data_IF_316029176518
#
_entry.id   IF_316029176518
#
_cell.length_a   1.000
_cell.length_b   1.000
_cell.length_c   1.000
_cell.angle_alpha   90.00
_cell.angle_beta   90.00
_cell.angle_gamma   90.00
#
_symmetry.space_group_name_H-M   'P 1'
#
loop_
_entity.id
_entity.type
_entity.pdbx_description
1 polymer ?
#
# COMPACT_ATOMS: atom_id res chain seq x y z
N UNK A 1 -4.73 3.13 -9.94
CA UNK A 1 -4.66 3.99 -8.68
C UNK A 1 -3.15 4.51 -8.50
N UNK A 2 -2.02 3.50 -8.36
CA UNK A 2 -0.77 3.94 -8.06
C UNK A 2 -0.10 5.13 -9.01
N UNK A 3 -0.39 5.13 -10.72
CA UNK A 3 -0.24 5.96 -11.33
C UNK A 3 -0.16 7.15 -10.95
N UNK A 4 -1.86 7.26 -10.59
CA UNK A 4 -2.45 8.51 -10.61
C UNK A 4 -2.25 9.66 -9.37
N UNK A 5 -2.22 8.50 -8.48
CA UNK A 5 -1.66 9.46 -7.20
C UNK A 5 -0.21 10.12 -7.55
N UNK A 6 0.73 9.18 -8.24
CA UNK A 6 1.90 9.46 -8.73
C UNK A 6 2.36 10.86 -9.76
N UNK A 7 1.10 10.74 -10.55
CA UNK A 7 0.90 11.99 -11.73
C UNK A 7 0.13 13.13 -10.82
N UNK A 8 -1.07 13.13 -9.80
CA UNK A 8 -1.16 14.23 -9.08
C UNK A 8 0.04 14.48 -7.78
N UNK A 9 0.74 14.15 -7.05
CA UNK A 9 1.67 14.17 -6.56
C UNK A 9 2.88 14.94 -7.55
N UNK A 10 3.47 14.20 -8.40
CA UNK A 10 4.19 15.13 -9.38
C UNK A 10 4.07 16.33 -10.10
N UNK A 11 2.84 16.49 -9.99
CA UNK A 11 2.10 18.06 -10.64
C UNK A 11 2.48 19.01 -9.99
N UNK A 12 2.20 18.35 -8.51
CA UNK A 12 1.75 19.61 -7.34
C UNK A 12 3.17 19.56 -6.66
N UNK A 13 4.08 18.35 -6.51
CA UNK A 13 5.15 18.24 -6.04
C UNK A 13 6.42 18.13 -6.49
N UNK A 14 7.03 18.59 -6.73
CA UNK A 14 8.53 17.97 -7.96
C UNK A 14 9.32 17.37 -7.16
N UNK A 15 9.13 16.45 -6.19
CA UNK A 15 9.59 15.35 -5.26
C UNK A 15 9.70 13.73 -5.90
N UNK A 16 10.31 13.10 -5.89
CA UNK A 16 10.36 12.04 -6.06
C UNK A 16 9.35 11.34 -5.24
N UNK A 17 8.28 10.54 -6.07
CA UNK A 17 7.45 9.27 -5.49
C UNK A 17 7.78 8.16 -4.85
N UNK A 18 7.75 7.84 -3.77
CA UNK A 18 8.12 6.18 -3.23
C UNK A 18 6.97 5.24 -2.65
N UNK A 19 6.51 4.63 -3.26
CA UNK A 19 5.44 3.55 -2.39
C UNK A 19 5.69 2.33 -1.44
N UNK A 20 5.23 2.81 -0.88
CA UNK A 20 5.08 1.41 0.32
C UNK A 20 3.93 0.14 0.55
N UNK A 21 4.58 -0.99 0.14
CA UNK A 21 3.36 -1.90 0.16
C UNK A 21 3.65 -2.62 1.12
N UNK A 22 2.49 -2.32 2.12
CA UNK A 22 2.54 -3.29 3.17
C UNK A 22 2.53 -4.70 2.57
N UNK A 23 3.18 -5.87 3.30
CA UNK A 23 3.07 -7.40 2.75
C UNK A 23 2.33 -7.98 4.11
N UNK A 24 1.89 -8.90 4.26
CA UNK A 24 1.64 -10.55 5.36
C UNK A 24 2.81 -11.73 4.87
N UNK A 25 3.69 -11.65 6.37
CA UNK A 25 4.96 -12.25 6.30
C UNK A 25 4.22 -14.10 6.44
N UNK A 26 3.34 -14.33 7.00
CA UNK A 26 2.82 -14.99 7.02
C UNK A 26 2.62 -16.33 6.15
N UNK A 27 2.50 -16.08 4.75
CA UNK A 27 2.32 -17.17 4.18
C UNK A 27 3.84 -17.51 3.21
N UNK A 28 4.37 -16.16 3.67
CA UNK A 28 5.60 -16.42 2.74
C UNK A 28 6.94 -16.60 3.43
N UNK A 29 6.80 -16.51 5.16
CA UNK A 29 7.61 -17.08 6.19
C UNK A 29 8.26 -18.46 5.84
N UNK A 30 9.17 -19.18 6.10
CA UNK A 30 9.81 -20.72 6.78
C UNK A 30 9.98 -20.98 8.31
N UNK A 31 9.57 -22.03 8.71
CA UNK A 31 8.28 -22.88 8.44
C UNK A 31 6.86 -21.27 8.06
N UNK A 32 6.03 -21.84 7.50
CA UNK A 32 5.09 -20.45 7.38
C UNK A 32 4.45 -20.40 8.22
N UNK A 33 3.92 -19.28 8.41
CA UNK A 33 3.10 -19.04 10.05
C UNK A 33 1.24 -19.14 9.70
N UNK A 34 0.70 -19.76 10.83
CA UNK A 34 -0.92 -19.81 10.35
C UNK A 34 -1.38 -18.87 9.97
N UNK A 35 -2.54 -18.66 9.33
CA UNK A 35 -3.34 -17.61 9.16
C UNK A 35 -3.97 -16.90 10.19
N UNK A 36 -3.80 -17.84 11.40
CA UNK A 36 -4.57 -17.22 12.66
C UNK A 36 -3.86 -16.88 13.40
N UNK A 37 -1.97 -16.77 13.50
CA UNK A 37 -0.86 -16.16 14.51
C UNK A 37 -1.21 -15.00 14.63
N UNK A 38 -1.60 -14.49 15.49
CA UNK A 38 -2.36 -12.87 16.49
C UNK A 38 -0.54 -12.22 16.18
N UNK A 39 -0.79 -10.88 15.64
CA UNK A 39 -0.21 -9.78 16.03
C UNK A 39 0.38 -8.96 14.76
N UNK A 40 1.14 -8.08 14.82
CA UNK A 40 1.80 -7.21 13.45
C UNK A 40 3.06 -8.24 12.74
N UNK A 41 2.80 -9.30 12.24
CA UNK A 41 3.56 -10.43 11.11
C UNK A 41 3.54 -9.67 9.65
N UNK A 42 4.10 -8.32 9.71
CA UNK A 42 4.31 -7.37 8.43
C UNK A 42 5.65 -6.89 7.86
N UNK A 43 5.84 -7.16 6.98
CA UNK A 43 6.83 -6.00 6.60
C UNK A 43 6.51 -5.29 5.32
N UNK A 44 7.31 -4.82 4.79
CA UNK A 44 7.39 -3.58 3.58
C UNK A 44 7.79 -3.70 2.16
N UNK A 45 7.19 -3.62 1.43
CA UNK A 45 8.20 -3.70 0.40
C UNK A 45 8.07 -2.03 -0.31
N UNK A 46 9.21 -1.44 -0.81
CA UNK A 46 9.45 -0.24 -0.61
C UNK A 46 10.01 0.00 -2.61
N UNK A 47 9.17 0.96 -3.14
CA UNK A 47 9.53 0.62 -4.39
C UNK A 47 9.97 2.53 -4.87
N UNK A 48 10.99 2.78 -5.37
CA UNK A 48 11.55 4.22 -5.78
C UNK A 48 11.64 4.84 -7.05
N UNK A 49 10.26 5.77 -7.41
CA UNK A 49 10.15 5.78 -8.76
C UNK A 49 11.19 6.67 -9.30
N UNK A 50 11.76 6.90 -8.24
CA UNK A 50 13.13 8.66 -8.74
C UNK A 50 14.07 7.39 -10.10
N UNK A 51 14.19 6.16 -10.03
CA UNK A 51 14.99 5.18 -10.67
C UNK A 51 14.62 4.81 -11.88
N UNK A 52 13.17 4.88 -12.29
CA UNK A 52 12.42 4.55 -13.56
C UNK A 52 13.50 5.41 -14.59
N UNK A 53 15.19 4.89 -15.56
CA UNK A 53 15.66 5.61 -16.07
C UNK A 53 15.69 6.82 -16.84
N UNK A 54 16.00 8.10 -16.30
CA UNK A 54 16.25 9.35 -16.98
C UNK A 54 14.84 9.60 -17.98
N UNK A 55 13.73 8.75 -16.91
CA UNK A 55 12.52 9.34 -18.63
C UNK A 55 11.59 10.11 -17.42
N UNK A 56 11.54 11.35 -18.14
CA UNK A 56 10.25 12.35 -17.44
C UNK A 56 9.23 11.66 -16.92
N UNK A 57 8.50 11.92 -15.64
CA UNK A 57 7.25 11.83 -15.09
C UNK A 57 5.97 11.46 -16.32
N UNK A 58 6.10 12.12 -17.18
CA UNK A 58 5.18 12.41 -17.95
C UNK A 58 5.21 10.95 -19.16
N UNK A 59 6.02 10.46 -19.13
CA UNK A 59 6.93 9.22 -19.77
C UNK A 59 6.70 7.68 -19.06
N UNK A 60 6.43 7.56 -17.71
CA UNK A 60 5.67 6.61 -17.21
C UNK A 60 4.42 5.82 -16.97
N UNK A 61 4.95 5.02 -17.82
CA UNK A 61 3.85 4.01 -18.13
C UNK A 61 3.19 2.73 -17.24
N UNK A 62 1.98 2.47 -16.73
CA UNK A 62 1.42 1.71 -16.03
C UNK A 62 2.01 0.55 -15.86
N UNK A 63 2.26 -0.19 -16.67
CA UNK A 63 3.36 -1.51 -16.83
C UNK A 63 4.31 -1.53 -16.00
N UNK A 64 5.42 -0.22 -16.51
CA UNK A 64 6.87 -0.04 -15.84
C UNK A 64 6.64 0.19 -13.99
N UNK A 65 5.77 0.35 -13.32
CA UNK A 65 5.02 0.65 -12.35
C UNK A 65 4.72 -0.58 -11.82
N UNK A 66 3.97 -1.64 -12.73
CA UNK A 66 3.76 -2.50 -12.05
C UNK A 66 4.51 -3.67 -12.32
N UNK A 67 5.56 -3.59 -13.05
CA UNK A 67 6.63 -4.39 -12.68
C UNK A 67 7.77 -4.32 -11.44
N UNK A 68 7.77 -2.74 -11.38
CA UNK A 68 8.40 -2.37 -10.10
C UNK A 68 8.08 -2.50 -9.02
N UNK A 69 7.31 -2.12 -8.70
CA UNK A 69 5.94 -2.98 -7.84
C UNK A 69 6.09 -4.53 -7.38
N UNK A 70 6.06 -5.01 -8.54
CA UNK A 70 5.99 -6.61 -8.01
C UNK A 70 7.23 -7.10 -7.68
N UNK A 71 8.33 -6.51 -8.11
CA UNK A 71 9.96 -6.71 -8.09
C UNK A 71 9.99 -6.31 -6.94
N UNK A 72 9.75 -5.58 -5.79
CA UNK A 72 9.76 -5.10 -4.49
C UNK A 72 8.85 -5.96 -3.48
N UNK A 73 7.89 -6.53 -4.31
CA UNK A 73 6.67 -7.29 -3.71
C UNK A 73 7.35 -8.59 -3.43
N UNK A 74 8.26 -9.44 -4.75
CA UNK A 74 8.89 -10.35 -4.45
C UNK A 74 10.11 -10.51 -3.63
N UNK A 75 10.88 -9.44 -3.60
CA UNK A 75 11.83 -9.00 -2.82
C UNK A 75 11.33 -8.75 -1.11
N UNK A 76 10.42 -8.34 -0.83
CA UNK A 76 10.00 -8.52 0.46
C UNK A 76 9.18 -9.84 1.18
N UNK A 77 8.63 -10.69 0.04
CA UNK A 77 8.64 -12.12 0.56
C UNK A 77 9.80 -13.09 -0.05
N UNK A 78 11.02 -12.44 0.14
CA UNK A 78 11.55 -13.38 -0.37
C UNK A 78 12.30 -13.90 0.99
N UNK A 79 12.06 -15.67 0.53
CA UNK A 79 12.84 -16.73 2.16
C UNK A 79 14.29 -16.02 3.20
N UNK A 80 15.32 -15.96 2.29
CA UNK A 80 16.60 -15.24 2.91
C UNK A 80 16.09 -13.84 3.92
N UNK A 81 15.41 -12.74 2.93
CA UNK A 81 14.82 -11.68 3.22
C UNK A 81 14.41 -12.15 4.71
N UNK A 82 13.05 -12.62 4.62
CA UNK A 82 12.06 -13.28 5.69
C UNK A 82 13.14 -13.44 7.03
N UNK A 83 13.97 -14.31 6.48
CA UNK A 83 14.84 -15.63 7.52
C UNK A 83 15.50 -14.53 8.37
N UNK A 84 15.70 -13.34 8.30
CA UNK A 84 16.25 -12.08 9.00
C UNK A 84 15.57 -11.65 10.38
N UNK A 85 14.41 -11.89 9.96
CA UNK A 85 13.42 -11.55 11.25
C UNK A 85 13.49 -12.73 12.14
N UNK A 86 14.49 -13.65 11.91
CA UNK A 86 14.09 -14.78 13.27
C UNK A 86 15.37 -14.76 13.56
N UNK A 87 15.42 -15.61 14.91
CA UNK A 87 16.56 -15.40 15.76
C UNK A 87 16.56 -14.49 16.97
N UNK A 88 17.73 -14.61 17.46
CA UNK A 88 18.19 -13.66 18.44
C UNK A 88 18.52 -12.53 17.60
N UNK A 89 18.71 -12.06 16.52
CA UNK A 89 18.96 -10.90 15.85
C UNK A 89 17.95 -10.45 15.18
N UNK A 90 16.86 -10.66 15.33
CA UNK A 90 15.31 -10.47 14.48
C UNK A 90 15.14 -9.34 15.05
N UNK A 91 14.97 -9.00 16.66
CA UNK A 91 14.39 -8.04 16.54
C UNK A 91 15.64 -6.74 16.56
N UNK A 92 17.32 -6.71 16.38
CA UNK A 92 17.77 -5.72 15.65
C UNK A 92 17.19 -5.62 14.39
N UNK A 93 17.06 -6.83 13.50
CA UNK A 93 16.44 -6.41 11.86
C UNK A 93 15.00 -5.85 12.13
N UNK A 94 14.58 -6.06 12.63
CA UNK A 94 13.15 -5.36 12.88
C UNK A 94 13.23 -3.79 13.19
N UNK A 95 14.10 -3.19 14.22
CA UNK A 95 14.28 -2.01 14.54
C UNK A 95 15.11 -1.52 13.56
N UNK A 96 15.91 -1.94 12.54
CA UNK A 96 16.47 -1.51 10.99
C UNK A 96 15.36 -1.27 10.02
N UNK A 97 14.45 -1.98 9.98
CA UNK A 97 13.30 -1.94 8.80
C UNK A 97 12.53 -0.28 9.54
N UNK A 98 12.32 -0.50 10.87
CA UNK A 98 11.19 0.66 11.50
C UNK A 98 12.47 2.25 10.91
N UNK A 99 13.65 1.89 11.52
CA UNK A 99 14.37 3.40 11.41
C UNK A 99 14.23 3.49 9.92
N UNK A 100 14.50 2.91 8.60
CA UNK A 100 14.56 2.56 7.26
C UNK A 100 13.62 3.53 6.72
N UNK A 101 11.84 3.13 7.46
CA UNK A 101 10.63 3.48 7.32
C UNK A 101 10.46 4.70 7.88
N UNK A 102 10.81 5.06 9.23
CA UNK A 102 10.64 6.41 9.77
C UNK A 102 11.73 7.35 8.79
N UNK A 103 12.86 7.17 8.42
CA UNK A 103 13.65 8.20 7.28
C UNK A 103 12.54 8.50 6.20
N UNK A 104 12.16 7.52 5.81
CA UNK A 104 11.20 7.49 4.45
C UNK A 104 10.20 8.50 4.74
N UNK A 105 9.67 9.08 5.64
CA UNK A 105 8.53 9.44 6.40
C UNK A 105 9.20 11.26 6.60
N UNK A 106 10.50 11.01 7.50
CA UNK A 106 10.72 12.25 7.63
C UNK A 106 11.92 13.07 6.94
N UNK A 107 11.69 12.17 5.26
CA UNK A 107 12.59 12.80 4.12
C UNK A 107 11.60 13.89 3.31
N UNK A 108 11.81 15.43 3.32
CA UNK A 108 10.97 15.83 3.10
C UNK A 108 11.49 16.58 1.59
N UNK A 109 12.39 15.99 1.00
CA UNK A 109 12.73 15.50 -0.24
C UNK A 109 11.86 14.49 -1.26
N UNK A 110 11.48 13.47 -0.49
CA UNK A 110 10.20 12.72 -1.21
C UNK A 110 9.16 12.68 -1.13
N UNK A 111 8.00 11.49 -1.87
CA UNK A 111 6.91 12.16 -1.55
C UNK A 111 6.56 10.22 -1.53
N UNK A 112 6.44 10.21 -0.02
CA UNK A 112 5.85 8.51 0.19
C UNK A 112 4.26 8.11 0.10
N UNK A 113 3.81 7.01 -0.39
CA UNK A 113 2.40 6.92 -0.70
C UNK A 113 2.36 5.23 -0.32
N UNK A 114 1.22 5.07 0.49
CA UNK A 114 1.55 3.85 1.31
C UNK A 114 0.55 3.41 1.25
N UNK A 115 0.62 1.85 0.69
CA UNK A 115 -0.69 0.93 0.44
C UNK A 115 -0.78 -0.13 1.64
N UNK A 116 -1.42 -0.26 2.38
CA UNK A 116 -1.67 -1.97 2.27
C UNK A 116 -3.50 -2.44 1.51
N UNK A 117 -3.54 -3.88 1.53
CA UNK A 117 -4.43 -4.62 1.06
C UNK A 117 -4.99 -5.45 1.83
N UNK A 118 -6.29 -5.50 1.56
CA UNK A 118 -7.24 -6.22 2.88
C UNK A 118 -8.02 -6.99 1.71
N UNK A 119 -6.97 -8.30 1.55
CA UNK A 119 -7.94 -9.71 0.70
C UNK A 119 -9.68 -9.90 1.37
N UNK A 120 -10.08 -10.39 0.46
CA UNK A 120 -11.58 -10.70 0.53
C UNK A 120 -11.18 -11.72 1.92
N UNK A 121 -10.84 -12.81 1.62
CA UNK A 121 -10.44 -14.02 3.11
C UNK A 121 -9.74 -13.46 3.74
N UNK A 122 -9.19 -11.73 3.99
CA UNK A 122 -8.33 -11.64 5.51
C UNK A 122 -9.24 -10.90 6.33
N UNK A 123 -10.34 -10.06 5.82
CA UNK A 123 -11.10 -9.09 6.53
C UNK A 123 -12.23 -10.20 7.04
N UNK A 124 -12.85 -11.49 6.90
CA UNK A 124 -13.93 -12.31 7.46
C UNK A 124 -15.05 -11.34 6.63
N UNK A 125 -15.06 -11.45 5.85
CA UNK A 125 -16.18 -10.80 4.92
C UNK A 125 -17.35 -12.25 4.83
N UNK A 126 -16.84 -13.26 5.12
CA UNK A 126 -17.82 -14.53 4.66
C UNK A 126 -18.17 -15.03 6.82
N UNK A 127 -17.75 -14.16 7.64
CA UNK A 127 -17.90 -14.22 9.35
C UNK A 127 -19.62 -13.76 9.47
N UNK A 128 -19.99 -14.74 9.87
CA UNK A 128 -21.27 -14.48 10.54
C UNK A 128 -21.79 -14.80 12.24
N UNK A 129 -22.31 -13.62 12.87
CA UNK A 129 -21.77 -13.67 13.95
C UNK A 129 -23.64 -13.92 14.78
N UNK A 130 -23.88 -14.59 13.92
CA UNK A 130 -25.49 -14.49 13.90
C UNK A 130 -26.71 -13.70 13.68
N UNK A 131 -26.12 -12.99 12.86
CA UNK A 131 -27.00 -11.80 12.44
C UNK A 131 -26.68 -11.45 10.71
N UNK A 132 -26.24 -12.48 9.64
CA UNK A 132 -26.07 -12.81 9.01
C UNK A 132 -24.15 -12.01 8.21
N UNK A 133 -24.04 -12.36 7.54
CA UNK A 133 -22.87 -12.39 6.28
C UNK A 133 -22.95 -10.57 6.24
N UNK A 134 -21.95 -9.46 6.57
CA UNK A 134 -21.59 -8.19 6.00
C UNK A 134 -22.04 -7.62 5.25
N UNK A 135 -22.72 -6.66 5.03
CA UNK A 135 -22.87 -6.34 3.24
C UNK A 135 -21.94 -5.67 2.81
N UNK A 136 -21.29 -4.82 3.56
CA UNK A 136 -20.12 -4.07 3.38
C UNK A 136 -19.04 -4.05 4.61
N UNK A 137 -17.89 -3.43 4.40
CA UNK A 137 -16.80 -3.52 5.26
C UNK A 137 -16.38 -1.84 5.14
N UNK A 138 -16.01 -1.39 6.04
CA UNK A 138 -14.92 -0.03 5.68
C UNK A 138 -13.78 -0.04 6.50
N UNK A 139 -12.73 0.38 6.06
CA UNK A 139 -11.05 0.82 6.72
C UNK A 139 -10.91 1.86 7.77
N UNK A 140 -12.04 3.10 7.62
CA UNK A 140 -11.81 4.21 8.93
C UNK A 140 -13.56 4.35 9.20
N UNK A 141 -14.40 4.62 10.07
CA UNK A 141 -14.72 5.34 10.28
C UNK A 141 -14.67 6.83 11.10
N UNK A 142 -15.11 7.76 10.90
CA UNK A 142 -14.91 8.91 11.79
C UNK A 142 -13.91 10.11 11.21
N UNK A 143 -13.38 10.87 12.19
CA UNK A 143 -12.40 11.89 11.72
C UNK A 143 -10.98 11.29 10.79
N UNK A 144 -10.75 11.68 9.44
CA UNK A 144 -9.10 11.53 9.06
C UNK A 144 -8.05 12.16 9.69
N UNK A 145 -7.13 11.10 10.36
CA UNK A 145 -6.27 11.24 10.96
C UNK A 145 -5.62 11.56 9.81
N UNK A 146 -4.60 13.12 10.63
CA UNK A 146 -3.39 13.68 9.22
C UNK A 146 -2.01 12.73 9.21
N UNK A 147 -1.71 11.63 9.79
CA UNK A 147 -1.34 10.16 9.70
C UNK A 147 -1.88 9.38 8.52
N UNK A 148 -2.94 9.67 8.31
CA UNK A 148 -3.40 8.81 6.68
C UNK A 148 -3.06 9.35 5.68
N UNK A 149 -2.12 11.25 5.53
CA UNK A 149 -2.17 11.40 4.44
C UNK A 149 -0.77 10.50 3.72
N UNK A 150 -2.25 10.20 1.97
CA UNK A 150 -1.30 9.72 1.34
C UNK A 150 -1.20 8.30 1.36
N UNK A 151 -1.83 7.52 2.63
CA UNK A 151 -2.61 6.21 2.61
C UNK A 151 -3.44 5.74 1.70
N UNK A 152 -3.48 4.44 1.41
CA UNK A 152 -4.40 4.06 0.46
C UNK A 152 -4.69 2.76 1.14
N UNK A 153 -5.75 2.38 1.46
CA UNK A 153 -6.55 1.01 1.65
C UNK A 153 -7.03 0.24 0.12
N UNK A 154 -6.81 -0.97 -0.04
CA UNK A 154 -7.21 -1.49 -1.06
C UNK A 154 -8.57 -3.24 -0.58
N UNK A 155 -9.70 -2.57 -0.57
CA UNK A 155 -10.34 -3.80 0.22
C UNK A 155 -11.52 -4.39 -1.20
N UNK A 156 -10.92 -5.78 -0.62
CA UNK A 156 -11.81 -6.90 -1.52
C UNK A 156 -13.22 -6.90 -1.44
N UNK A 157 -14.18 -6.63 -2.18
CA UNK A 157 -15.34 -6.39 -2.13
C UNK A 157 -16.22 -7.96 -2.62
N UNK A 158 -17.34 -8.48 -2.24
CA UNK A 158 -18.59 -9.34 -2.52
C UNK A 158 -18.45 -9.84 -4.24
N UNK A 159 -18.92 -9.14 -4.64
CA UNK A 159 -18.18 -9.27 -6.31
C UNK A 159 -17.37 -9.27 -6.49
N UNK A 160 -16.16 -9.65 -5.97
CA UNK A 160 -14.79 -9.62 -6.42
C UNK A 160 -14.33 -8.34 -7.02
N UNK A 161 -14.48 -7.61 -7.15
CA UNK A 161 -14.53 -6.17 -6.98
C UNK A 161 -13.56 -6.00 -6.28
N UNK A 162 -12.74 -4.34 -6.06
CA UNK A 162 -11.87 -3.44 -5.21
C UNK A 162 -12.45 -2.48 -5.24
N UNK A 163 -12.72 -1.88 -3.71
CA UNK A 163 -12.67 -1.04 -2.83
C UNK A 163 -11.22 0.10 -2.83
N UNK A 164 -11.36 1.38 -3.04
CA UNK A 164 -9.89 2.33 -2.86
C UNK A 164 -10.27 3.26 -2.04
N UNK A 165 -9.77 3.10 -0.60
CA UNK A 165 -9.80 4.27 0.57
C UNK A 165 -9.08 5.04 -0.12
N UNK A 166 -8.91 6.26 -0.37
CA UNK A 166 -8.22 7.27 -0.47
C UNK A 166 -7.82 8.01 0.29
N UNK A 167 -6.64 8.13 1.72
CA UNK A 167 -6.22 9.66 2.18
C UNK A 167 -5.41 10.46 1.36
N UNK A 168 -6.12 11.63 0.98
CA UNK A 168 -5.24 12.32 0.36
C UNK A 168 -5.60 13.88 0.91
N UNK A 169 -4.53 15.32 0.44
CA UNK A 169 -4.87 16.66 0.50
C UNK A 169 -5.69 16.83 -0.06
N UNK A 170 -6.68 17.85 0.26
CA UNK A 170 -7.97 18.41 -0.64
C UNK A 170 -7.71 18.50 -1.90
N UNK A 171 -6.43 19.49 -2.15
CA UNK A 171 -6.28 20.04 -3.66
C UNK A 171 -5.85 18.86 -4.72
N UNK A 172 -5.11 17.60 -3.94
CA UNK A 172 -4.48 16.58 -4.24
C UNK A 172 -6.01 15.58 -4.90
N UNK A 173 -6.93 15.38 -3.92
CA UNK A 173 -7.95 14.89 -4.01
C UNK A 173 -8.88 15.23 -5.43
N UNK A 174 -9.08 16.72 -4.95
CA UNK A 174 -9.94 17.61 -6.30
C UNK A 174 -9.61 17.58 -7.59
N UNK A 175 -8.10 17.12 -7.81
CA UNK A 175 -7.08 17.15 -9.33
C UNK A 175 -7.69 15.22 -9.44
N UNK A 176 -7.50 14.43 -8.58
CA UNK A 176 -7.73 13.25 -9.05
C UNK A 176 -9.01 12.78 -9.31
N UNK A 177 -10.50 13.73 -9.00
CA UNK A 177 -11.59 13.31 -8.81
C UNK A 177 -11.97 13.90 -9.95
N UNK A 178 -11.38 14.66 -10.63
CA UNK A 178 -11.69 14.91 -12.10
C UNK A 178 -10.63 14.61 -13.30
N UNK A 179 -9.65 13.97 -13.17
CA UNK A 179 -8.99 13.42 -13.90
C UNK A 179 -9.60 12.20 -14.76
N UNK A 180 -10.25 12.84 -15.68
CA UNK A 180 -10.92 11.22 -17.09
C UNK A 180 -10.27 10.10 -16.95
N UNK A 181 -8.95 9.88 -16.82
CA UNK A 181 -8.32 8.67 -17.07
C UNK A 181 -8.36 7.98 -15.92
N UNK A 182 -8.76 8.52 -14.97
CA UNK A 182 -8.81 7.70 -13.22
C UNK A 182 -9.79 7.41 -13.54
N UNK A 183 -10.96 8.22 -13.89
CA UNK A 183 -12.46 8.12 -14.09
C UNK A 183 -13.26 6.96 -14.92
N UNK A 184 -11.88 6.76 -16.02
CA UNK A 184 -12.25 5.67 -16.76
C UNK A 184 -12.14 4.19 -16.18
N UNK A 185 -11.74 3.75 -14.92
CA UNK A 185 -10.98 3.04 -14.16
C UNK A 185 -11.63 3.33 -12.65
N UNK A 186 -12.02 4.03 -12.02
CA UNK A 186 -12.54 4.58 -10.71
C UNK A 186 -14.48 4.66 -10.63
N UNK A 187 -15.30 4.90 -9.96
CA UNK A 187 -16.30 5.15 -9.68
C UNK A 187 -16.29 5.83 -8.19
N UNK A 188 -16.34 7.29 -8.11
CA UNK A 188 -16.43 8.04 -6.58
C UNK A 188 -17.70 7.06 -5.76
N UNK A 189 -17.38 6.54 -4.93
CA UNK A 189 -18.67 6.45 -3.94
C UNK A 189 -19.36 7.77 -3.69
N UNK A 190 -20.44 7.86 -3.89
CA UNK A 190 -21.46 8.52 -2.95
C UNK A 190 -22.47 8.59 -2.02
#
# INVERSE_FOLDING_TARGET
ICLFCFRVHHAMKAAPSVLIHTVNMRPCSRPKLPPAAIGNLITHAVAYFKDIKNTSPANLELKDLVVEIRRCISEAKDDKFLSKFQGKEGGNFVREQMKKMMNIYEDTNINPCKFTSWSRNGLGLNSDFGFGIPVWIAYIGGRVNPLLRNFIALIGTIDNGIEAWLGLDEIEMGILELDPQFLAFASPVN
#
